data_IF_727849519379
#
_entry.id   IF_727849519379
#
_cell.length_a   1.000
_cell.length_b   1.000
_cell.length_c   1.000
_cell.angle_alpha   90.00
_cell.angle_beta   90.00
_cell.angle_gamma   90.00
#
_symmetry.space_group_name_H-M   'P 1'
#
loop_
_entity.id
_entity.type
_entity.pdbx_description
1 polymer ?
#
# COMPACT_ATOMS: atom_id res chain seq x y z
N UNK A 1 -45.56 -14.43 34.92
CA UNK A 1 -44.40 -14.20 33.75
C UNK A 1 -44.81 -12.61 33.56
N UNK A 2 -44.81 -11.38 32.89
CA UNK A 2 -45.03 -10.06 32.71
C UNK A 2 -45.07 -8.94 33.61
N UNK A 3 -44.27 -8.33 34.57
CA UNK A 3 -44.55 -7.23 34.98
C UNK A 3 -43.23 -5.69 35.12
N UNK A 4 -42.58 -6.27 33.69
CA UNK A 4 -41.30 -4.87 33.03
C UNK A 4 -41.44 -4.17 32.50
N UNK A 5 -42.77 -4.54 31.54
CA UNK A 5 -43.68 -3.23 30.75
C UNK A 5 -43.98 -1.73 31.49
N UNK A 6 -44.29 -1.72 32.65
CA UNK A 6 -45.09 -1.03 33.36
C UNK A 6 -44.24 0.41 33.38
N UNK A 7 -43.03 0.32 33.82
CA UNK A 7 -41.83 1.74 34.73
C UNK A 7 -41.47 1.84 33.70
N UNK A 8 -41.05 1.45 32.06
CA UNK A 8 -40.85 2.17 30.91
C UNK A 8 -42.15 3.50 30.77
N UNK A 9 -43.38 3.15 30.74
CA UNK A 9 -44.52 4.10 30.42
C UNK A 9 -45.00 5.73 31.15
N UNK A 10 -43.86 5.10 32.51
CA UNK A 10 -44.26 6.26 33.69
C UNK A 10 -43.07 7.00 33.53
N UNK A 11 -42.36 6.28 32.80
CA UNK A 11 -40.73 7.94 32.50
C UNK A 11 -41.02 8.69 31.73
N UNK A 12 -42.02 8.15 30.90
CA UNK A 12 -42.23 8.51 29.15
C UNK A 12 -43.04 10.07 29.26
N UNK A 13 -43.87 10.01 30.82
CA UNK A 13 -45.19 11.28 31.19
C UNK A 13 -44.60 11.93 31.92
N UNK A 14 -43.48 11.93 32.57
CA UNK A 14 -43.19 13.20 33.23
C UNK A 14 -41.98 13.99 32.35
N UNK A 15 -42.11 15.46 31.95
CA UNK A 15 -41.51 16.36 31.57
C UNK A 15 -39.71 16.41 31.61
N UNK A 16 -39.48 15.56 32.85
CA UNK A 16 -37.68 15.80 33.03
C UNK A 16 -37.25 14.37 32.45
N UNK A 17 -38.42 13.56 32.08
CA UNK A 17 -37.63 11.81 31.37
C UNK A 17 -37.59 11.71 30.01
N UNK A 18 -38.05 12.63 29.43
CA UNK A 18 -38.11 12.85 27.80
C UNK A 18 -37.02 13.51 27.65
N UNK A 19 -36.44 14.53 28.28
CA UNK A 19 -34.55 15.07 28.08
C UNK A 19 -33.79 14.12 28.41
N UNK A 20 -33.85 13.34 29.15
CA UNK A 20 -32.63 12.14 29.44
C UNK A 20 -32.85 11.12 28.34
N UNK A 21 -33.95 11.12 27.49
CA UNK A 21 -33.94 10.22 26.29
C UNK A 21 -33.28 11.06 24.82
N UNK A 22 -33.87 11.92 25.14
CA UNK A 22 -33.65 12.92 23.49
C UNK A 22 -31.48 12.98 24.20
N UNK A 23 -31.10 13.04 25.25
CA UNK A 23 -29.53 13.37 25.32
C UNK A 23 -29.13 12.02 25.14
N UNK A 24 -29.81 10.76 25.39
CA UNK A 24 -28.90 9.69 25.36
C UNK A 24 -29.44 9.35 23.78
N UNK A 25 -30.25 9.54 22.86
CA UNK A 25 -30.51 9.66 21.61
C UNK A 25 -29.49 10.49 21.15
N UNK A 26 -29.02 11.54 20.95
CA UNK A 26 -28.10 13.01 20.82
C UNK A 26 -27.19 12.09 20.83
N UNK A 27 -25.76 11.53 21.98
CA UNK A 27 -25.26 11.12 22.27
C UNK A 27 -25.02 9.71 21.77
N UNK A 28 -26.23 9.01 21.33
CA UNK A 28 -25.71 7.49 20.65
C UNK A 28 -25.49 7.74 19.18
N UNK A 29 -26.39 8.98 18.58
CA UNK A 29 -25.89 9.09 17.16
C UNK A 29 -24.76 10.20 16.88
N UNK A 30 -24.33 10.99 18.09
CA UNK A 30 -23.04 11.47 17.80
C UNK A 30 -21.77 10.64 17.96
N UNK A 31 -22.20 9.82 19.01
CA UNK A 31 -20.94 8.56 19.22
C UNK A 31 -20.95 7.60 17.79
N UNK A 32 -22.37 7.28 17.39
CA UNK A 32 -22.27 6.80 15.75
C UNK A 32 -21.84 6.93 14.72
N UNK A 33 -21.42 8.30 14.83
CA UNK A 33 -21.07 9.31 13.37
C UNK A 33 -19.97 9.32 13.40
N UNK A 34 -18.85 9.69 14.96
CA UNK A 34 -17.79 9.20 15.29
C UNK A 34 -17.19 8.34 14.78
N UNK A 35 -17.72 7.08 15.45
CA UNK A 35 -17.28 5.94 15.05
C UNK A 35 -17.33 5.46 12.97
N UNK A 36 -18.74 5.85 12.32
CA UNK A 36 -18.29 5.97 11.27
C UNK A 36 -17.14 6.85 10.30
N UNK A 37 -17.34 7.54 10.70
CA UNK A 37 -16.33 8.67 10.13
C UNK A 37 -14.57 7.77 10.48
N UNK A 38 -14.62 7.14 11.31
CA UNK A 38 -13.31 6.42 11.72
C UNK A 38 -13.25 5.34 10.72
N UNK A 39 -14.40 4.46 10.98
CA UNK A 39 -14.05 3.37 10.77
C UNK A 39 -13.73 3.70 8.54
N UNK A 40 -14.71 4.75 8.19
CA UNK A 40 -14.34 5.03 6.43
C UNK A 40 -13.00 5.33 6.54
N UNK A 41 -12.66 6.65 7.36
CA UNK A 41 -11.30 7.30 7.12
C UNK A 41 -9.97 5.70 7.17
N UNK A 42 -10.42 4.72 8.02
CA UNK A 42 -9.50 3.83 8.40
C UNK A 42 -9.32 2.40 6.70
N UNK A 43 -10.75 2.38 6.33
CA UNK A 43 -10.64 1.75 5.12
C UNK A 43 -10.40 2.47 3.59
N UNK A 44 -10.26 3.74 3.18
CA UNK A 44 -9.37 4.54 2.46
C UNK A 44 -8.36 4.37 2.55
N UNK A 45 -7.41 4.51 3.84
CA UNK A 45 -6.53 4.14 4.15
C UNK A 45 -5.80 3.06 3.71
N UNK A 46 -6.64 1.99 3.93
CA UNK A 46 -6.20 0.14 4.05
C UNK A 46 -6.40 -0.05 2.13
N UNK A 47 -7.41 0.33 1.78
CA UNK A 47 -7.62 0.59 0.39
C UNK A 47 -6.62 0.97 -0.48
N UNK A 48 -6.50 2.22 -0.44
CA UNK A 48 -5.06 2.35 -0.73
C UNK A 48 -3.56 1.79 -1.36
N UNK A 49 -3.16 1.44 0.55
CA UNK A 49 -2.31 0.58 0.32
C UNK A 49 -2.03 -0.53 -0.32
N UNK A 50 -3.05 -1.26 -0.45
CA UNK A 50 -3.26 -2.36 -0.92
C UNK A 50 -3.50 -2.31 -2.54
N UNK A 51 -4.02 -1.40 -2.98
CA UNK A 51 -3.81 -0.70 -4.33
C UNK A 51 -2.45 -0.62 -4.98
N UNK A 52 -1.61 0.38 -4.56
CA UNK A 52 -0.51 0.29 -4.55
C UNK A 52 0.60 -0.93 -4.30
N UNK A 53 0.51 -1.46 -3.87
CA UNK A 53 0.83 -3.09 -3.60
C UNK A 53 0.76 -4.31 -4.71
N UNK A 54 -0.71 -3.94 -5.34
CA UNK A 54 -0.62 -4.94 -6.08
C UNK A 54 -0.11 -4.08 -7.47
N UNK A 55 -0.23 -3.24 -7.98
CA UNK A 55 0.43 -2.16 -9.11
C UNK A 55 2.08 -2.97 -9.08
N UNK A 56 2.50 -2.72 -7.88
CA UNK A 56 4.26 -2.50 -7.84
C UNK A 56 4.18 -4.15 -8.12
N UNK A 57 3.36 -5.31 -7.45
CA UNK A 57 3.11 -6.28 -8.10
C UNK A 57 3.49 -6.87 -9.52
N UNK A 58 2.41 -5.94 -10.06
CA UNK A 58 2.45 -6.35 -11.30
C UNK A 58 3.55 -5.56 -12.07
N UNK A 59 3.92 -4.54 -12.08
CA UNK A 59 5.09 -3.97 -12.41
C UNK A 59 7.01 -5.12 -11.98
N UNK A 60 6.22 -4.89 -11.06
CA UNK A 60 7.90 -6.01 -10.61
C UNK A 60 7.73 -7.63 -11.23
N UNK A 61 6.47 -7.54 -11.49
CA UNK A 61 6.51 -8.98 -12.41
C UNK A 61 6.56 -9.26 -14.33
N UNK A 62 6.00 -7.67 -14.82
CA UNK A 62 6.48 -7.62 -15.90
C UNK A 62 8.63 -7.08 -16.09
N UNK A 63 8.32 -6.79 -15.18
CA UNK A 63 10.04 -6.22 -15.20
C UNK A 63 10.95 -8.04 -15.07
N UNK A 64 10.02 -9.15 -14.67
CA UNK A 64 10.47 -10.32 -14.70
C UNK A 64 10.34 -11.02 -15.81
N UNK A 65 9.60 -10.53 -16.62
CA UNK A 65 9.59 -11.26 -17.95
C UNK A 65 10.63 -10.73 -18.70
N UNK A 66 11.03 -9.98 -18.59
CA UNK A 66 12.34 -9.34 -19.83
C UNK A 66 13.14 -10.30 -20.00
N UNK A 67 13.64 -11.43 -20.47
CA UNK A 67 14.17 -12.18 -20.76
C UNK A 67 15.13 -12.05 -22.03
N UNK A 68 16.72 -11.99 -21.94
CA UNK A 68 17.06 -11.97 -23.03
C UNK A 68 16.71 -13.32 -23.79
N UNK A 69 16.10 -13.37 -24.79
CA UNK A 69 16.05 -14.23 -26.15
C UNK A 69 16.94 -15.47 -26.77
N UNK A 70 17.90 -14.59 -26.86
CA UNK A 70 19.33 -15.44 -27.39
C UNK A 70 19.99 -16.40 -26.35
N UNK A 71 19.91 -15.36 -24.79
CA UNK A 71 20.54 -16.55 -24.10
C UNK A 71 19.83 -17.52 -23.32
N UNK A 72 18.35 -17.41 -23.75
CA UNK A 72 17.33 -18.14 -23.23
C UNK A 72 17.36 -19.49 -24.28
N UNK A 73 17.28 -19.09 -25.42
CA UNK A 73 17.31 -20.34 -26.85
C UNK A 73 19.25 -20.88 -25.93
N UNK A 74 19.88 -20.56 -25.61
CA UNK A 74 20.80 -21.57 -25.29
C UNK A 74 20.41 -22.32 -23.57
N UNK A 75 19.69 -22.18 -23.04
CA UNK A 75 19.26 -22.71 -22.23
C UNK A 75 19.43 -21.69 -20.77
N UNK A 76 19.78 -20.59 -20.95
CA UNK A 76 20.84 -19.79 -20.19
C UNK A 76 19.37 -18.82 -19.56
N UNK A 77 18.77 -18.48 -18.12
CA UNK A 77 18.23 -17.52 -18.20
C UNK A 77 19.11 -16.42 -17.28
N UNK A 78 18.93 -15.22 -18.38
CA UNK A 78 19.82 -14.19 -18.60
C UNK A 78 18.85 -12.88 -18.40
N UNK A 79 18.88 -11.84 -18.03
CA UNK A 79 17.83 -10.97 -17.74
C UNK A 79 18.03 -9.84 -18.79
N UNK A 80 17.55 -9.06 -19.50
CA UNK A 80 17.80 -7.93 -20.18
C UNK A 80 17.03 -6.71 -18.64
N UNK A 81 18.36 -6.63 -18.29
CA UNK A 81 18.09 -5.44 -17.31
C UNK A 81 17.15 -4.02 -17.80
N UNK A 82 17.92 -4.05 -19.01
CA UNK A 82 17.49 -2.73 -19.73
C UNK A 82 16.19 -2.75 -20.00
N UNK A 83 15.20 -3.75 -20.56
CA UNK A 83 14.05 -3.96 -20.99
C UNK A 83 13.20 -4.07 -19.73
N UNK A 84 13.76 -4.63 -18.74
CA UNK A 84 12.82 -4.91 -17.88
C UNK A 84 12.83 -3.91 -16.79
N UNK A 85 13.80 -3.08 -16.88
CA UNK A 85 13.15 -1.31 -16.07
C UNK A 85 12.94 -0.99 -16.94
N UNK A 86 12.58 -0.48 -18.35
CA UNK A 86 11.72 -0.12 -18.86
C UNK A 86 9.84 -0.60 -18.42
N UNK A 87 10.00 -2.02 -18.70
CA UNK A 87 8.46 -2.31 -18.69
C UNK A 87 8.32 -2.46 -17.15
N UNK A 88 9.15 -2.67 -16.51
CA UNK A 88 8.78 -1.98 -14.57
C UNK A 88 8.42 -0.47 -14.77
N UNK A 89 8.94 0.57 -15.59
CA UNK A 89 8.52 1.72 -15.17
C UNK A 89 7.31 2.01 -16.07
N UNK A 90 7.46 1.34 -17.29
CA UNK A 90 5.66 1.40 -18.02
C UNK A 90 4.85 0.85 -17.23
N UNK A 91 4.70 -0.14 -16.52
CA UNK A 91 3.64 -1.16 -15.96
C UNK A 91 3.11 -0.01 -14.84
N UNK A 92 3.64 0.57 -14.06
CA UNK A 92 4.07 1.01 -13.07
C UNK A 92 3.29 2.69 -13.24
N UNK A 93 4.08 3.44 -14.41
CA UNK A 93 2.91 4.65 -15.20
C UNK A 93 1.28 3.93 -15.44
N UNK A 94 1.36 3.62 -16.46
CA UNK A 94 0.08 3.22 -16.50
C UNK A 94 -0.96 2.62 -15.56
N UNK A 95 -0.48 1.90 -14.61
CA UNK A 95 -1.66 1.32 -13.66
C UNK A 95 -1.42 2.65 -11.94
N UNK A 96 -0.31 3.73 -11.88
CA UNK A 96 -0.65 4.64 -11.00
C UNK A 96 -0.96 6.12 -11.83
N UNK A 97 -1.48 6.00 -13.13
CA UNK A 97 -1.54 6.93 -13.74
C UNK A 97 -0.57 8.61 -13.49
N UNK A 98 0.51 7.48 -13.91
CA UNK A 98 2.27 8.81 -14.12
C UNK A 98 2.64 9.12 -15.21
N UNK A 99 3.09 10.57 -15.30
CA UNK A 99 3.60 11.07 -16.85
C UNK A 99 5.09 10.07 -17.05
N UNK A 100 6.01 10.77 -17.97
CA UNK A 100 7.46 10.08 -17.76
C UNK A 100 8.10 10.58 -16.47
N UNK A 101 8.13 11.63 -16.17
CA UNK A 101 8.70 11.93 -14.84
C UNK A 101 8.59 11.39 -13.44
N UNK A 102 7.28 10.34 -13.73
CA UNK A 102 6.74 10.12 -12.49
C UNK A 102 5.86 10.30 -11.75
N UNK A 103 5.24 11.95 -12.35
CA UNK A 103 4.28 12.70 -11.67
C UNK A 103 2.81 12.22 -11.60
N UNK A 104 2.26 11.94 -10.45
CA UNK A 104 1.05 11.78 -10.35
C UNK A 104 0.10 12.92 -11.39
N UNK A 105 -0.62 11.96 -12.45
CA UNK A 105 -1.54 12.74 -13.57
C UNK A 105 -2.88 12.53 -12.76
N UNK A 106 -3.75 13.85 -13.29
CA UNK A 106 -5.42 13.86 -12.64
C UNK A 106 -5.84 12.33 -13.32
N UNK A 107 -6.51 12.31 -11.64
CA UNK A 107 -6.92 10.82 -11.44
C UNK A 107 -6.26 9.86 -11.21
N UNK A 108 -4.59 9.92 -10.77
CA UNK A 108 -3.87 9.23 -10.32
C UNK A 108 -4.23 8.78 -8.78
N UNK A 109 -3.55 8.31 -7.68
CA UNK A 109 -4.44 7.59 -6.64
C UNK A 109 -3.04 8.22 -5.45
N UNK A 110 -2.25 8.89 -5.84
CA UNK A 110 -1.12 9.71 -5.46
C UNK A 110 -1.28 10.82 -5.68
N UNK A 111 -0.36 11.34 -4.80
CA UNK A 111 -0.81 13.03 -4.48
C UNK A 111 0.73 13.82 -4.35
N UNK A 112 1.42 12.89 -4.83
CA UNK A 112 3.32 12.85 -4.66
C UNK A 112 3.50 12.07 -5.96
N UNK A 113 4.91 12.09 -6.24
CA UNK A 113 5.50 11.20 -7.10
C UNK A 113 6.00 10.25 -6.22
N UNK A 114 5.79 8.85 -6.79
CA UNK A 114 6.22 8.13 -5.91
C UNK A 114 7.63 7.99 -6.12
N UNK A 115 8.73 7.00 -5.36
CA UNK A 115 10.60 7.29 -5.62
C UNK A 115 10.69 5.44 -5.61
N UNK A 116 10.98 5.26 -6.79
CA UNK A 116 11.26 3.76 -7.01
C UNK A 116 13.24 3.44 -6.02
N UNK A 117 13.30 2.89 -4.72
CA UNK A 117 14.18 3.03 -4.06
C UNK A 117 15.28 1.84 -4.37
N UNK A 118 14.67 0.79 -5.00
CA UNK A 118 15.54 -0.30 -5.40
C UNK A 118 14.45 -1.09 -6.17
N UNK A 119 15.41 -1.22 -7.55
CA UNK A 119 14.54 -2.47 -8.57
C UNK A 119 16.00 -2.98 -8.81
N UNK A 120 16.12 -4.16 -8.24
CA UNK A 120 17.10 -5.40 -8.43
C UNK A 120 16.89 -6.61 -9.16
N UNK A 121 17.49 -6.92 -10.28
CA UNK A 121 17.27 -8.40 -10.73
C UNK A 121 18.39 -9.68 -10.35
N UNK A 122 17.16 -10.45 -9.23
CA UNK A 122 18.73 -11.37 -8.07
C UNK A 122 18.59 -12.65 -8.85
N UNK A 123 19.56 -12.85 -8.77
CA UNK A 123 20.17 -14.61 -9.43
C UNK A 123 21.08 -15.03 -8.62
N UNK A 124 21.08 -16.21 -7.99
CA UNK A 124 21.89 -17.13 -7.09
C UNK A 124 21.94 -18.28 -7.06
N UNK A 125 23.36 -18.66 -7.42
CA UNK A 125 23.47 -20.53 -7.95
C UNK A 125 22.97 -21.89 -6.62
N UNK A 126 22.66 -20.70 -6.29
CA UNK A 126 21.60 -21.97 -4.48
C UNK A 126 20.08 -21.18 -4.10
N UNK A 127 19.29 -22.06 -4.30
CA UNK A 127 17.96 -21.45 -3.58
C UNK A 127 17.88 -22.42 -2.50
N UNK A 128 17.19 -21.81 -1.24
CA UNK A 128 16.64 -20.20 -1.20
C UNK A 128 17.59 -19.31 -0.66
N UNK A 129 17.48 -18.52 -1.35
CA UNK A 129 18.34 -16.97 -1.16
C UNK A 129 17.74 -15.84 -0.43
N UNK A 130 18.30 -15.64 0.68
CA UNK A 130 18.06 -14.21 1.65
C UNK A 130 18.65 -12.96 0.93
N UNK A 131 17.53 -11.97 0.24
CA UNK A 131 18.01 -10.95 -0.14
C UNK A 131 17.84 -9.73 0.96
N UNK A 132 18.92 -8.84 1.55
CA UNK A 132 19.00 -8.15 2.37
C UNK A 132 19.27 -6.81 1.78
N UNK A 133 18.46 -5.69 1.91
CA UNK A 133 18.91 -4.06 1.31
C UNK A 133 18.46 -3.10 2.50
N UNK A 134 19.53 -2.37 2.62
CA UNK A 134 18.97 -1.40 3.59
C UNK A 134 18.97 -0.39 2.50
N UNK A 135 17.66 0.58 2.31
CA UNK A 135 17.03 1.33 1.96
C UNK A 135 16.44 2.92 2.53
N UNK A 136 17.37 4.08 2.26
CA UNK A 136 17.69 5.15 3.25
C UNK A 136 16.11 6.28 2.71
N UNK A 137 15.18 6.46 3.39
CA UNK A 137 14.35 7.36 2.95
C UNK A 137 15.08 8.98 3.19
N UNK A 138 15.02 9.66 2.28
CA UNK A 138 15.25 11.18 2.66
C UNK A 138 16.80 11.58 2.91
N UNK A 139 17.84 11.52 1.65
CA UNK A 139 18.89 11.48 2.25
C UNK A 139 18.92 13.10 2.59
N UNK A 140 19.08 13.48 3.67
CA UNK A 140 19.54 14.94 4.29
C UNK A 140 18.95 15.76 4.98
N UNK A 141 17.94 15.08 5.79
CA UNK A 141 16.61 15.72 6.53
C UNK A 141 16.62 14.97 7.73
N UNK A 142 15.76 16.05 8.63
CA UNK A 142 15.53 15.78 10.29
C UNK A 142 14.55 14.17 10.12
N UNK A 143 14.23 13.84 8.62
CA UNK A 143 13.33 12.62 8.94
C UNK A 143 14.05 11.44 8.40
N UNK A 144 15.22 11.32 7.99
CA UNK A 144 16.09 10.28 7.37
C UNK A 144 15.71 8.79 8.67
N UNK A 145 15.14 8.11 7.53
CA UNK A 145 14.59 7.07 8.20
C UNK A 145 15.20 5.75 6.85
N UNK A 146 16.20 4.97 7.77
CA UNK A 146 16.54 3.50 7.19
C UNK A 146 15.55 2.44 7.49
N UNK A 147 15.34 1.53 6.85
CA UNK A 147 15.03 0.49 6.39
C UNK A 147 15.70 -0.72 5.80
N UNK A 148 15.10 -2.21 6.30
CA UNK A 148 15.38 -2.95 6.49
C UNK A 148 14.71 -3.68 5.53
N UNK A 149 14.74 -3.90 4.25
CA UNK A 149 13.94 -5.28 3.50
C UNK A 149 14.96 -6.85 3.34
N UNK A 150 13.96 -7.49 4.09
CA UNK A 150 14.35 -8.67 4.23
C UNK A 150 13.50 -9.73 3.57
N UNK A 151 13.99 -10.53 1.99
CA UNK A 151 13.09 -10.88 1.71
C UNK A 151 13.65 -12.21 1.08
N UNK A 152 12.94 -13.22 1.07
CA UNK A 152 13.41 -14.89 1.13
C UNK A 152 13.21 -15.23 -0.56
N UNK A 153 13.53 -15.54 -1.75
CA UNK A 153 13.56 -15.46 -3.25
C UNK A 153 14.08 -17.30 -3.10
N UNK A 154 12.90 -17.69 -4.01
CA UNK A 154 13.33 -19.23 -4.78
C UNK A 154 13.73 -19.54 -5.65
N UNK A 155 13.95 -18.36 -6.00
CA UNK A 155 14.15 -18.53 -7.99
C UNK A 155 14.98 -17.65 -8.36
N UNK A 156 15.25 -17.25 -9.62
CA UNK A 156 15.71 -15.83 -10.19
C UNK A 156 14.55 -14.81 -9.98
N UNK A 157 14.78 -13.86 -9.15
CA UNK A 157 13.37 -12.90 -8.89
C UNK A 157 13.74 -11.40 -9.16
N UNK A 158 12.99 -10.89 -9.58
CA UNK A 158 13.05 -9.35 -8.94
C UNK A 158 12.42 -8.40 -8.29
N UNK A 159 13.45 -7.85 -7.66
CA UNK A 159 13.23 -7.06 -6.56
C UNK A 159 12.65 -5.74 -6.68
N UNK A 160 11.63 -5.01 -6.14
CA UNK A 160 11.50 -3.84 -5.83
C UNK A 160 10.95 -2.65 -4.79
N UNK A 161 11.47 -1.89 -4.31
CA UNK A 161 10.77 -1.30 -3.31
C UNK A 161 10.40 0.05 -3.59
N UNK A 162 9.82 0.45 -3.23
CA UNK A 162 8.43 1.91 -3.78
C UNK A 162 8.77 2.62 -2.70
N UNK A 163 9.00 3.70 -2.40
CA UNK A 163 8.49 4.72 -1.65
C UNK A 163 7.28 5.59 -2.22
N UNK A 164 6.06 5.90 -1.16
CA UNK A 164 4.70 6.57 -1.30
C UNK A 164 4.86 7.75 -0.64
N UNK A 165 4.73 8.94 -0.88
CA UNK A 165 3.69 9.90 0.01
C UNK A 165 2.45 9.94 0.50
N UNK A 166 2.49 10.13 1.94
CA UNK A 166 0.69 10.13 1.55
C UNK A 166 0.38 10.46 2.89
N UNK A 167 -0.90 11.72 2.70
CA UNK A 167 -1.17 12.43 3.73
C UNK A 167 -2.07 11.81 4.98
N UNK A 168 -1.71 11.60 6.84
CA UNK A 168 -2.08 11.27 7.11
C UNK A 168 -3.42 12.11 7.93
N UNK A 169 -4.57 11.69 7.57
CA UNK A 169 -5.68 12.78 8.42
C UNK A 169 -5.20 12.95 9.87
N UNK A 170 -5.65 14.07 9.90
CA UNK A 170 -5.47 14.66 11.30
C UNK A 170 -3.67 15.09 11.68
N UNK A 171 -2.99 14.67 10.48
CA UNK A 171 -1.53 15.57 10.86
C UNK A 171 -1.27 16.30 9.23
N UNK A 172 -0.86 17.09 9.99
CA UNK A 172 -0.52 18.30 8.86
C UNK A 172 0.91 17.98 7.12
N UNK A 173 1.07 16.35 7.86
CA UNK A 173 3.15 15.92 7.30
C UNK A 173 2.29 14.80 6.80
N UNK A 174 2.84 14.60 5.41
CA UNK A 174 2.89 13.17 4.68
C UNK A 174 4.08 12.54 5.24
N UNK A 175 3.49 11.12 5.74
CA UNK A 175 4.76 9.88 6.36
C UNK A 175 4.60 9.40 4.99
N UNK A 176 6.17 8.94 4.82
CA UNK A 176 6.67 8.40 3.56
C UNK A 176 6.77 6.58 3.93
N UNK A 177 5.78 6.13 3.37
CA UNK A 177 6.01 4.42 3.30
C UNK A 177 6.92 3.79 2.40
N UNK A 178 6.70 2.40 2.75
CA UNK A 178 7.86 1.94 1.90
C UNK A 178 6.90 0.84 2.00
N UNK A 179 7.23 0.29 0.13
CA UNK A 179 6.31 -1.07 -0.01
C UNK A 179 7.56 -2.18 -0.86
N UNK A 180 7.54 -2.75 -0.38
CA UNK A 180 8.33 -4.34 -1.21
C UNK A 180 7.39 -4.72 -2.26
N UNK A 181 8.12 -5.34 -2.98
CA UNK A 181 7.74 -6.31 -3.86
C UNK A 181 8.73 -7.16 -4.70
N UNK A 182 8.50 -8.66 -5.07
CA UNK A 182 9.52 -9.63 -5.41
C UNK A 182 8.58 -10.10 -6.19
N UNK A 183 9.04 -10.75 -7.57
CA UNK A 183 8.30 -11.69 -8.75
C UNK A 183 9.34 -12.48 -9.09
N UNK A 184 9.19 -13.50 -9.00
CA UNK A 184 10.08 -15.31 -9.12
C UNK A 184 9.53 -15.24 -10.51
N UNK A 185 10.64 -15.45 -11.32
CA UNK A 185 10.19 -16.24 -12.72
C UNK A 185 10.33 -17.87 -12.42
N UNK A 186 9.26 -18.48 -12.88
CA UNK A 186 8.68 -20.33 -12.99
C UNK A 186 8.67 -20.37 -14.50
N UNK A 187 10.20 -20.95 -15.27
CA UNK A 187 9.81 -21.55 -16.58
C UNK A 187 8.28 -22.67 -16.23
N UNK A 188 7.50 -23.08 -17.06
CA UNK A 188 6.61 -24.44 -16.17
C UNK A 188 6.95 -25.35 -17.72
#
# INVERSE_FOLDING_TARGET
MSKKGGRLRRTLKREEGGVHILLLGFFGIAFAVLLWVTVFNWLMQTGSLGKAKSVLNHAAHAASLSIDEAEAAHGRLVWDEAAGTESFYRSLRLNLKLDEELRPEAGSMLQEAPAVQLLEFVTNPTYPYVVRRSVTIQEGGAGRTTRNVEVTVYGPSVVAVLEIHRPLLGKGRSEPSLISSVASVRMR
#
